data_IF_246496174898
#
_entry.id   IF_246496174898
#
_cell.length_a   1.000
_cell.length_b   1.000
_cell.length_c   1.000
_cell.angle_alpha   90.00
_cell.angle_beta   90.00
_cell.angle_gamma   90.00
#
_symmetry.space_group_name_H-M   'P 1'
#
loop_
_entity.id
_entity.type
_entity.pdbx_description
1 polymer ?
#
# COMPACT_ATOMS: atom_id res chain seq x y z
N UNK A 1 0.74 27.95 2.65
CA UNK A 1 -0.43 28.76 2.43
C UNK A 1 -0.55 30.25 2.82
N UNK A 2 -1.34 30.22 3.94
CA UNK A 2 -1.45 31.51 4.63
C UNK A 2 -0.24 33.23 3.88
N UNK A 3 0.98 32.77 3.95
CA UNK A 3 1.79 33.67 3.78
C UNK A 3 2.36 33.84 2.32
N UNK A 4 1.78 32.92 1.30
CA UNK A 4 2.62 32.86 0.18
C UNK A 4 1.26 32.17 -1.16
N UNK A 5 0.57 32.02 -0.40
CA UNK A 5 -0.53 32.08 -1.79
C UNK A 5 -1.64 33.11 -1.89
N UNK A 6 -2.33 33.15 -3.12
CA UNK A 6 -2.70 34.85 -3.56
C UNK A 6 -4.63 34.07 -3.49
N UNK A 7 -4.47 33.65 -2.41
CA UNK A 7 -6.22 33.07 -2.15
C UNK A 7 -5.90 31.82 -2.94
N UNK A 8 -5.28 30.93 -3.60
CA UNK A 8 -5.37 29.90 -4.51
C UNK A 8 -6.31 28.87 -3.97
N UNK A 9 -6.62 27.70 -4.35
CA UNK A 9 -7.12 26.94 -4.14
C UNK A 9 -7.08 25.69 -5.10
N UNK A 10 -6.78 24.29 -5.05
CA UNK A 10 -6.98 23.21 -5.65
C UNK A 10 -7.88 23.48 -6.96
N UNK A 11 -9.06 23.59 -6.71
CA UNK A 11 -10.31 23.86 -8.00
C UNK A 11 -9.64 25.21 -8.36
N UNK A 12 -9.38 26.60 -8.00
CA UNK A 12 -9.07 27.59 -8.76
C UNK A 12 -7.55 26.96 -9.77
N UNK A 13 -6.38 26.71 -9.39
CA UNK A 13 -5.57 25.95 -9.81
C UNK A 13 -5.83 24.56 -10.84
N UNK A 14 -6.85 23.88 -10.82
CA UNK A 14 -6.34 22.69 -11.57
C UNK A 14 -5.88 21.57 -11.07
N UNK A 15 -5.18 21.63 -9.87
CA UNK A 15 -4.16 20.68 -9.00
C UNK A 15 -4.74 19.89 -8.25
N UNK A 16 -4.30 18.94 -8.20
CA UNK A 16 -5.02 17.84 -7.28
C UNK A 16 -4.22 18.35 -6.16
N UNK A 17 -5.62 17.91 -4.91
CA UNK A 17 -5.51 18.44 -4.23
C UNK A 17 -4.07 18.34 -2.73
N UNK A 18 -4.12 17.28 -2.79
CA UNK A 18 -2.64 16.80 -1.94
C UNK A 18 -1.33 17.36 -2.65
N UNK A 19 -0.99 17.15 -4.32
CA UNK A 19 0.02 17.98 -4.89
C UNK A 19 -0.43 19.37 -4.62
N UNK A 20 -1.45 19.93 -4.56
CA UNK A 20 -1.36 21.50 -4.08
C UNK A 20 -0.72 22.21 -2.53
N UNK A 21 -1.54 20.64 -2.08
CA UNK A 21 -0.52 21.42 -0.35
C UNK A 21 0.36 20.75 -0.27
N UNK A 22 1.08 19.83 -1.29
CA UNK A 22 2.73 19.63 -1.01
C UNK A 22 3.07 20.94 -1.91
N UNK A 23 2.67 21.28 -2.88
CA UNK A 23 3.76 22.77 -3.10
C UNK A 23 4.35 23.70 -1.95
N UNK A 24 2.95 23.85 -1.30
CA UNK A 24 2.92 24.67 -0.47
C UNK A 24 4.15 24.40 0.44
N UNK A 25 4.20 22.69 1.38
CA UNK A 25 5.47 21.92 1.83
C UNK A 25 6.70 21.83 1.06
N UNK A 26 6.73 22.31 0.03
CA UNK A 26 8.22 22.25 -0.46
C UNK A 26 8.40 24.21 -0.62
N UNK A 27 7.61 24.86 -0.73
CA UNK A 27 7.83 26.29 -0.15
C UNK A 27 8.31 26.57 0.89
N UNK A 28 7.74 25.82 2.00
CA UNK A 28 7.77 25.88 3.32
C UNK A 28 9.76 25.97 3.75
N UNK A 29 9.77 24.28 2.79
CA UNK A 29 11.78 24.14 3.00
C UNK A 29 12.34 25.04 2.22
N UNK A 30 11.99 25.76 1.66
CA UNK A 30 13.19 26.13 0.26
C UNK A 30 13.15 27.18 1.27
N UNK A 31 12.01 28.20 1.67
CA UNK A 31 11.91 29.51 2.39
C UNK A 31 13.27 28.94 3.63
N UNK A 32 12.41 28.27 4.53
CA UNK A 32 13.43 27.90 5.43
C UNK A 32 15.06 27.80 5.50
N UNK A 33 15.22 27.02 4.28
CA UNK A 33 16.89 26.84 3.52
C UNK A 33 17.29 28.04 3.68
N UNK A 34 16.60 28.94 3.08
CA UNK A 34 16.73 30.51 2.82
C UNK A 34 17.08 31.36 4.20
N UNK A 35 16.28 31.37 5.12
CA UNK A 35 16.22 32.00 6.61
C UNK A 35 17.19 31.14 6.91
N UNK A 36 17.99 30.18 7.21
CA UNK A 36 18.49 29.73 7.55
C UNK A 36 19.89 30.74 7.39
N UNK A 37 19.98 30.17 6.17
CA UNK A 37 21.84 30.81 5.43
C UNK A 37 21.66 32.17 5.66
N UNK A 38 20.68 33.14 5.64
CA UNK A 38 20.61 34.31 5.88
C UNK A 38 21.16 34.27 7.75
N UNK A 39 20.33 34.16 8.67
CA UNK A 39 21.41 33.50 9.99
C UNK A 39 22.40 33.51 10.11
N UNK A 40 22.74 32.31 9.28
CA UNK A 40 23.93 32.07 9.27
C UNK A 40 25.18 33.04 9.03
N UNK A 41 24.54 33.79 8.04
CA UNK A 41 25.78 34.97 7.21
C UNK A 41 25.78 36.01 8.15
N UNK A 42 25.18 36.51 8.75
CA UNK A 42 24.92 36.88 10.35
C UNK A 42 25.92 36.82 11.77
N UNK A 43 26.24 35.25 11.12
CA UNK A 43 27.66 34.81 12.02
C UNK A 43 26.48 33.46 13.42
N UNK A 44 24.75 33.24 13.31
CA UNK A 44 24.71 32.93 14.31
C UNK A 44 24.90 31.40 13.86
N UNK A 45 25.57 30.67 14.99
CA UNK A 45 26.00 29.00 14.64
C UNK A 45 24.33 28.16 13.96
N UNK A 46 24.65 27.10 13.04
CA UNK A 46 23.75 26.32 12.15
C UNK A 46 22.44 26.02 13.11
N UNK A 47 22.64 25.47 14.47
CA UNK A 47 21.79 24.57 14.94
C UNK A 47 20.79 25.72 15.61
N UNK A 48 21.58 26.52 15.93
CA UNK A 48 20.74 27.91 16.83
C UNK A 48 19.64 28.76 15.29
N UNK A 49 20.69 28.79 14.27
CA UNK A 49 19.50 29.47 13.01
C UNK A 49 18.56 28.50 12.52
N UNK A 50 18.41 27.09 13.11
CA UNK A 50 17.52 26.17 12.23
C UNK A 50 15.84 26.55 13.81
N UNK A 51 16.53 27.19 15.10
CA UNK A 51 15.49 27.08 15.62
C UNK A 51 15.14 28.54 15.54
N UNK A 52 15.89 29.53 15.08
CA UNK A 52 15.48 30.70 14.90
C UNK A 52 15.05 31.44 14.22
N UNK A 53 14.94 30.60 13.02
CA UNK A 53 14.49 31.13 11.62
C UNK A 53 12.64 32.32 11.88
N UNK A 54 12.49 32.95 11.12
CA UNK A 54 11.20 33.36 11.25
C UNK A 54 9.68 32.83 11.35
N UNK A 55 9.87 31.71 9.87
CA UNK A 55 9.52 30.87 9.80
C UNK A 55 9.05 29.43 10.46
N UNK A 56 10.01 29.15 11.11
CA UNK A 56 10.08 27.92 12.41
C UNK A 56 9.70 28.70 13.48
N UNK A 57 9.64 29.81 14.04
CA UNK A 57 8.78 30.25 15.01
C UNK A 57 7.12 30.81 14.89
N UNK A 58 6.88 31.46 13.42
CA UNK A 58 5.76 31.07 12.63
C UNK A 58 4.46 29.86 13.17
N UNK A 59 5.40 28.72 13.01
CA UNK A 59 5.25 27.47 12.82
C UNK A 59 4.96 26.72 13.77
N UNK A 60 6.13 26.93 14.87
CA UNK A 60 5.95 26.63 16.27
C UNK A 60 4.73 27.29 16.87
N UNK A 61 4.01 28.92 17.02
CA UNK A 61 2.73 29.53 16.88
C UNK A 61 1.87 28.83 17.02
N UNK A 62 1.87 28.66 15.13
CA UNK A 62 0.62 27.99 14.66
C UNK A 62 0.42 26.58 15.53
N UNK A 63 1.27 26.20 16.01
CA UNK A 63 1.49 24.52 16.66
C UNK A 63 0.44 24.42 17.86
N UNK A 64 1.35 25.99 19.06
CA UNK A 64 0.07 25.85 20.16
C UNK A 64 -0.92 26.68 19.99
N UNK A 65 -1.49 27.16 19.12
CA UNK A 65 -3.03 28.21 18.58
C UNK A 65 -3.48 26.64 18.30
N UNK A 66 -2.79 25.82 17.64
CA UNK A 66 -3.72 24.28 16.82
C UNK A 66 -4.11 23.73 18.32
N UNK A 67 -3.11 23.20 19.04
CA UNK A 67 -3.37 22.26 20.69
C UNK A 67 -4.25 22.86 21.40
N UNK A 68 -4.26 24.62 21.54
CA UNK A 68 -5.39 25.56 22.49
C UNK A 68 -6.61 25.36 21.29
N UNK A 69 -7.27 24.66 20.04
CA UNK A 69 -7.99 24.86 19.73
C UNK A 69 -8.91 26.18 19.72
N UNK A 70 -7.63 27.27 18.90
CA UNK A 70 -8.34 28.45 18.48
C UNK A 70 -8.97 28.24 16.69
N UNK A 71 -9.94 29.28 17.07
CA UNK A 71 -11.02 28.77 15.83
C UNK A 71 -10.49 28.44 14.02
N UNK A 72 -9.58 29.77 14.34
CA UNK A 72 -8.83 29.86 12.92
C UNK A 72 -8.04 29.05 12.54
N UNK A 73 -6.75 28.84 13.49
CA UNK A 73 -6.13 27.72 13.23
C UNK A 73 -6.81 26.13 12.55
N UNK A 74 -7.49 25.73 13.76
CA UNK A 74 -8.36 24.80 13.21
C UNK A 74 -9.51 24.52 11.72
N UNK A 75 -9.60 25.73 11.60
CA UNK A 75 -10.55 25.65 10.31
C UNK A 75 -9.72 25.57 8.80
N UNK A 76 -8.54 26.62 9.44
CA UNK A 76 -7.83 26.12 8.29
C UNK A 76 -7.03 25.12 8.29
N UNK A 77 -6.79 24.36 9.16
CA UNK A 77 -5.77 22.81 9.26
C UNK A 77 -6.98 21.68 8.87
N UNK A 78 -8.26 21.86 8.98
CA UNK A 78 -9.23 20.94 8.70
C UNK A 78 -9.42 21.34 7.11
N UNK A 79 -9.38 22.71 6.45
CA UNK A 79 -9.52 23.20 5.47
C UNK A 79 -8.18 22.28 4.33
N UNK A 80 -6.99 22.65 4.80
CA UNK A 80 -5.52 22.18 4.13
C UNK A 80 -6.03 20.36 4.03
N UNK A 81 -6.68 19.49 5.04
CA UNK A 81 -6.12 18.43 5.39
C UNK A 81 -7.79 17.52 4.39
N UNK A 82 -8.33 18.14 4.23
CA UNK A 82 -9.25 17.68 3.52
C UNK A 82 -8.94 17.97 1.91
N UNK A 83 -8.26 18.69 1.62
CA UNK A 83 -7.71 18.68 0.09
C UNK A 83 -6.92 17.71 0.10
N UNK A 84 -6.06 17.52 0.94
CA UNK A 84 -5.22 16.35 0.75
C UNK A 84 -5.84 15.22 0.90
N UNK A 85 -6.88 14.77 1.69
CA UNK A 85 -7.82 13.63 1.84
C UNK A 85 -8.77 13.42 0.14
N UNK A 86 -9.17 14.19 -0.51
CA UNK A 86 -9.72 14.38 -1.68
C UNK A 86 -8.59 13.62 -2.87
N UNK A 87 -7.45 14.33 -2.58
CA UNK A 87 -6.13 14.34 -3.52
C UNK A 87 -5.88 12.60 -3.02
N UNK A 88 -5.82 11.88 -2.30
CA UNK A 88 -5.84 10.51 -1.90
C UNK A 88 -6.67 10.05 -2.54
N UNK A 89 -7.92 10.08 -2.14
CA UNK A 89 -9.28 9.52 -2.33
C UNK A 89 -9.36 8.87 -4.07
N UNK A 90 -8.55 9.95 -4.81
CA UNK A 90 -8.60 9.72 -6.11
C UNK A 90 -7.11 8.66 -6.58
N UNK A 91 -6.01 9.05 -6.01
CA UNK A 91 -5.53 7.54 -5.91
C UNK A 91 -5.98 6.48 -5.95
N UNK A 92 -6.34 5.84 -4.46
CA UNK A 92 -6.80 5.10 -3.76
C UNK A 92 -7.71 4.54 -5.16
N UNK A 93 -9.16 5.35 -5.25
CA UNK A 93 -9.88 4.68 -6.28
C UNK A 93 -9.14 4.56 -7.50
N UNK A 94 -8.38 5.09 -8.32
CA UNK A 94 -7.47 4.54 -9.34
C UNK A 94 -6.69 3.19 -9.06
N UNK A 95 -6.23 2.93 -7.64
CA UNK A 95 -5.26 2.06 -7.57
C UNK A 95 -6.63 0.86 -7.17
N UNK A 96 -7.77 0.96 -7.18
CA UNK A 96 -8.55 0.30 -6.89
C UNK A 96 -8.23 -0.45 -4.78
N UNK A 97 -8.08 0.64 -4.12
CA UNK A 97 -8.03 0.90 -2.49
C UNK A 97 -9.37 1.58 -2.23
N UNK A 98 -10.50 0.70 -0.95
CA UNK A 98 -10.76 1.27 -0.22
C UNK A 98 -10.85 1.07 1.36
N UNK A 99 -11.24 1.85 2.11
CA UNK A 99 -11.09 1.61 3.55
C UNK A 99 -12.70 1.72 4.00
N UNK A 100 -12.88 0.96 5.21
CA UNK A 100 -14.29 0.89 5.99
C UNK A 100 -13.84 1.52 6.47
N UNK A 101 -12.84 2.22 7.50
CA UNK A 101 -12.57 2.76 8.45
C UNK A 101 -11.52 3.77 8.23
N UNK A 102 -11.43 4.98 8.82
CA UNK A 102 -10.23 6.24 8.07
C UNK A 102 -10.42 6.69 9.47
N UNK A 103 -9.09 6.67 11.10
CA UNK A 103 -8.54 6.84 12.05
C UNK A 103 -7.52 8.13 12.05
N UNK A 104 -7.51 9.04 12.53
CA UNK A 104 -6.68 9.88 12.32
C UNK A 104 -6.20 10.21 13.82
N UNK A 105 -4.67 10.20 13.71
CA UNK A 105 -3.66 10.61 14.89
C UNK A 105 -4.33 11.56 15.59
N UNK A 106 -4.72 12.77 14.93
CA UNK A 106 -5.13 13.71 15.69
C UNK A 106 -6.34 13.62 16.76
N UNK A 107 -7.09 12.46 16.49
CA UNK A 107 -8.20 12.26 17.36
C UNK A 107 -7.91 11.34 18.84
N UNK A 108 -6.64 10.94 18.72
CA UNK A 108 -6.24 9.79 19.60
C UNK A 108 -4.84 10.84 20.48
N UNK A 109 -4.27 11.70 20.26
CA UNK A 109 -3.19 12.30 20.76
C UNK A 109 -3.77 12.73 22.50
N UNK A 110 -5.12 13.08 22.68
CA UNK A 110 -5.31 13.07 24.12
C UNK A 110 -5.53 11.54 24.92
N UNK A 111 -6.06 11.15 24.14
CA UNK A 111 -6.35 9.81 24.87
C UNK A 111 -4.37 8.90 25.02
N UNK A 112 -4.00 9.63 24.57
CA UNK A 112 -2.25 8.29 25.04
C UNK A 112 -2.03 9.23 25.85
N UNK A 113 -1.97 10.27 25.93
CA UNK A 113 -1.52 11.21 27.41
C UNK A 113 -2.08 11.08 28.41
N UNK A 114 -3.53 10.64 28.33
CA UNK A 114 -4.06 9.93 29.46
C UNK A 114 -3.86 8.76 29.86
N UNK A 115 -3.72 7.75 29.07
CA UNK A 115 -2.79 6.06 28.87
C UNK A 115 -1.44 6.55 29.74
N UNK A 116 -0.65 7.52 29.21
CA UNK A 116 0.66 7.77 30.17
C UNK A 116 0.48 8.28 31.17
N UNK A 117 -0.44 9.06 31.55
CA UNK A 117 -1.35 9.08 32.68
C UNK A 117 -1.50 7.85 33.70
N UNK A 118 -2.03 7.39 33.57
CA UNK A 118 -2.39 5.71 34.42
C UNK A 118 -1.59 5.44 33.80
N UNK A 119 -0.18 5.26 33.05
CA UNK A 119 0.72 3.82 33.00
C UNK A 119 1.91 4.56 34.59
N UNK A 120 1.76 5.95 34.79
CA UNK A 120 2.59 6.18 36.22
C UNK A 120 2.31 5.95 37.28
N UNK A 121 0.72 5.89 37.26
CA UNK A 121 0.00 5.52 38.63
C UNK A 121 0.17 4.07 38.88
N UNK A 122 0.06 3.15 37.54
CA UNK A 122 0.44 1.60 37.61
C UNK A 122 2.14 1.34 37.54
N UNK A 123 2.93 2.89 37.85
CA UNK A 123 4.77 2.63 37.69
C UNK A 123 5.13 1.21 36.72
N UNK A 124 4.02 1.90 35.51
CA UNK A 124 5.01 1.09 33.86
C UNK A 124 5.63 1.89 33.48
N UNK A 125 5.19 3.53 33.77
CA UNK A 125 6.23 4.56 33.41
C UNK A 125 6.85 5.53 34.45
N UNK A 126 7.46 6.22 34.19
CA UNK A 126 8.43 6.87 35.00
C UNK A 126 8.70 8.74 35.03
N UNK A 127 8.61 9.16 35.62
CA UNK A 127 8.54 10.78 35.22
C UNK A 127 10.05 11.29 35.78
N UNK A 128 10.60 11.74 35.24
CA UNK A 128 11.76 11.89 35.20
C UNK A 128 12.16 13.47 35.72
N UNK A 129 12.84 13.89 36.61
CA UNK A 129 13.14 15.19 37.29
C UNK A 129 12.90 16.50 36.10
N UNK A 130 13.10 16.47 35.08
CA UNK A 130 13.12 17.28 34.11
C UNK A 130 11.56 17.62 33.58
N UNK A 131 11.20 16.52 33.75
CA UNK A 131 9.00 16.56 33.60
C UNK A 131 9.20 15.20 32.68
N UNK A 132 9.79 14.66 32.23
CA UNK A 132 9.66 14.26 30.98
C UNK A 132 9.39 12.45 31.23
N UNK A 133 9.05 11.72 30.32
CA UNK A 133 8.12 10.66 30.77
C UNK A 133 9.03 9.31 30.32
N UNK A 134 9.31 8.55 30.91
CA UNK A 134 10.02 7.64 29.90
C UNK A 134 9.31 5.72 30.40
N UNK A 135 9.37 4.49 29.51
CA UNK A 135 8.94 3.30 29.59
C UNK A 135 10.45 2.84 30.10
N UNK A 136 10.66 2.25 30.75
CA UNK A 136 11.95 1.17 31.00
C UNK A 136 11.87 -0.29 30.89
N UNK A 137 12.50 -0.90 29.40
CA UNK A 137 12.09 -1.77 28.76
C UNK A 137 13.32 -2.62 29.09
N UNK A 138 14.58 -2.27 29.59
CA UNK A 138 15.68 -3.13 29.70
C UNK A 138 15.67 -4.43 30.04
N UNK A 139 14.18 -5.00 30.66
CA UNK A 139 14.52 -5.85 31.68
C UNK A 139 13.76 -7.07 30.50
N UNK A 140 12.99 -6.81 29.10
CA UNK A 140 12.82 -7.20 27.85
C UNK A 140 13.91 -7.00 26.88
N UNK A 141 15.31 -6.77 27.06
CA UNK A 141 16.15 -6.30 26.22
C UNK A 141 15.94 -5.50 25.27
N UNK A 142 15.54 -4.43 25.64
CA UNK A 142 15.27 -2.97 25.25
C UNK A 142 15.67 -1.37 25.71
N UNK A 143 16.17 -0.58 25.14
CA UNK A 143 16.40 0.49 25.67
C UNK A 143 15.08 1.39 26.36
N UNK A 144 15.17 2.44 27.07
CA UNK A 144 14.66 3.52 27.69
C UNK A 144 13.62 3.73 26.51
N UNK A 145 12.60 4.09 26.13
CA UNK A 145 11.85 4.93 25.12
C UNK A 145 10.99 5.93 26.23
N UNK A 146 11.09 6.98 25.26
CA UNK A 146 10.17 8.35 25.83
C UNK A 146 9.04 8.80 25.40
N UNK A 147 8.13 8.53 26.29
CA UNK A 147 6.95 8.86 26.09
C UNK A 147 6.02 9.87 26.30
N UNK A 148 6.44 11.00 26.83
CA UNK A 148 5.71 12.25 26.95
C UNK A 148 7.45 13.22 27.10
N UNK A 149 7.54 13.99 26.32
CA UNK A 149 8.23 14.94 26.41
C UNK A 149 8.65 16.09 27.58
N UNK A 150 9.39 16.68 28.39
CA UNK A 150 9.39 17.40 29.34
C UNK A 150 8.84 18.27 28.81
N UNK A 151 8.34 19.35 27.92
CA UNK A 151 7.52 20.45 27.76
C UNK A 151 5.57 19.91 28.10
N UNK A 152 5.20 18.21 28.08
CA UNK A 152 4.23 17.51 28.44
C UNK A 152 3.90 17.58 26.72
N UNK A 153 4.48 17.93 25.78
CA UNK A 153 3.88 17.21 24.34
C UNK A 153 4.33 15.70 23.80
N UNK A 154 2.89 15.53 23.41
CA UNK A 154 3.04 13.67 22.73
C UNK A 154 4.14 13.26 21.85
N UNK A 155 4.54 12.14 21.62
CA UNK A 155 5.42 11.95 20.61
C UNK A 155 4.53 11.12 19.90
N UNK A 156 5.42 10.19 18.83
CA UNK A 156 4.68 9.27 18.63
C UNK A 156 4.28 7.92 18.48
N UNK A 157 4.87 7.70 19.34
CA UNK A 157 4.66 6.28 20.70
C UNK A 157 3.44 6.43 21.76
N UNK A 158 3.36 7.48 21.92
CA UNK A 158 2.20 8.24 22.89
C UNK A 158 0.68 7.74 21.98
N UNK A 159 0.72 8.37 21.03
CA UNK A 159 -0.19 8.85 20.03
C UNK A 159 -0.84 7.19 19.43
N UNK A 160 0.38 6.60 19.09
CA UNK A 160 -0.10 5.06 19.18
C UNK A 160 -0.76 4.05 19.70
N UNK A 161 -0.39 4.57 21.26
CA UNK A 161 -0.44 3.94 22.53
C UNK A 161 -2.47 4.15 22.63
N UNK A 162 -2.83 5.06 22.30
CA UNK A 162 -3.91 5.65 22.08
C UNK A 162 -4.97 5.51 21.02
N UNK A 163 -4.64 5.13 19.95
CA UNK A 163 -4.73 4.30 18.50
C UNK A 163 -5.29 2.91 18.59
N UNK A 164 -3.90 2.56 19.49
CA UNK A 164 -4.21 0.77 19.46
C UNK A 164 -5.35 0.46 20.62
N UNK A 165 -5.49 1.10 21.65
CA UNK A 165 -6.95 1.11 22.65
C UNK A 165 -7.73 1.21 21.88
N UNK A 166 -7.89 2.46 21.34
CA UNK A 166 -9.38 3.31 20.86
C UNK A 166 -9.97 1.72 20.08
N UNK A 167 -8.91 1.59 18.67
CA UNK A 167 -9.38 0.48 18.25
C UNK A 167 -9.99 -0.79 18.68
N UNK A 168 -9.58 -1.11 19.72
CA UNK A 168 -9.65 -2.37 21.03
C UNK A 168 -10.78 -2.25 21.53
N UNK A 169 -10.92 -0.84 22.04
CA UNK A 169 -12.42 -0.84 22.96
C UNK A 169 -13.49 -0.07 21.45
N UNK A 170 -13.23 0.10 20.87
CA UNK A 170 -14.36 0.40 19.47
C UNK A 170 -14.82 -1.01 18.71
N UNK A 171 -13.97 -2.04 18.68
CA UNK A 171 -14.06 -3.48 17.65
C UNK A 171 -13.93 -4.20 18.53
N UNK A 172 -14.72 -5.31 18.45
CA UNK A 172 -14.25 -6.56 18.90
C UNK A 172 -13.13 -7.62 18.07
N UNK A 173 -12.04 -7.28 18.67
CA UNK A 173 -10.95 -7.46 17.57
C UNK A 173 -10.63 -8.86 18.23
N UNK A 174 -10.20 -9.98 17.01
CA UNK A 174 -9.35 -11.36 17.39
C UNK A 174 -7.89 -10.84 17.65
N UNK A 175 -7.46 -10.22 15.73
CA UNK A 175 -5.90 -10.01 15.88
C UNK A 175 -6.00 -8.61 15.32
N UNK A 176 -4.85 -7.79 15.20
CA UNK A 176 -4.74 -6.32 15.09
C UNK A 176 -3.40 -6.21 13.61
N UNK A 177 -3.13 -6.55 12.26
CA UNK A 177 -2.12 -6.32 11.63
C UNK A 177 -1.75 -5.00 11.51
N UNK A 178 -0.57 -4.09 11.81
CA UNK A 178 -0.10 -3.21 11.14
C UNK A 178 1.02 -3.59 10.10
N UNK A 179 0.35 -2.95 8.87
CA UNK A 179 1.41 -3.28 7.70
C UNK A 179 1.81 -1.86 7.39
N UNK A 180 3.11 -1.73 8.06
CA UNK A 180 4.61 -1.06 7.69
C UNK A 180 5.37 -1.14 7.54
N UNK A 181 6.65 -0.02 6.88
CA UNK A 181 7.67 -0.41 6.62
C UNK A 181 9.04 -1.26 7.87
N UNK A 182 9.88 -1.91 6.78
CA UNK A 182 10.73 -2.49 8.14
C UNK A 182 11.52 -1.20 9.26
N UNK A 183 11.55 -0.01 8.38
CA UNK A 183 12.34 1.11 9.14
C UNK A 183 11.58 1.36 10.92
N UNK A 184 10.10 0.75 11.21
CA UNK A 184 9.48 0.98 12.21
C UNK A 184 9.15 -0.36 13.09
N UNK A 185 10.20 -1.50 12.83
CA UNK A 185 10.17 -2.32 13.22
C UNK A 185 10.53 -2.46 14.69
N UNK A 186 11.83 -1.74 15.04
CA UNK A 186 12.29 -1.03 16.61
C UNK A 186 10.76 -0.75 17.62
N UNK A 187 10.05 0.44 16.63
CA UNK A 187 8.94 0.79 17.24
C UNK A 187 7.65 0.10 17.45
N UNK A 188 6.91 -0.80 17.00
CA UNK A 188 6.57 -1.62 16.87
C UNK A 188 6.14 -2.53 17.82
N UNK A 189 8.15 -3.53 18.04
CA UNK A 189 8.30 -3.91 18.55
C UNK A 189 8.10 -3.10 20.56
N UNK A 190 8.78 -2.44 20.23
CA UNK A 190 8.18 -1.47 21.75
C UNK A 190 6.78 -1.43 22.03
N UNK A 191 5.87 -0.79 21.61
CA UNK A 191 4.73 -0.49 21.61
C UNK A 191 3.94 -1.67 21.79
N UNK A 192 4.14 -2.79 21.06
CA UNK A 192 3.85 -3.70 21.94
C UNK A 192 4.16 -4.67 23.51
N UNK A 193 5.59 -4.29 23.33
CA UNK A 193 5.94 -4.46 24.79
C UNK A 193 5.06 -3.47 25.94
N UNK A 194 4.82 -2.38 25.37
CA UNK A 194 4.19 -1.30 26.34
C UNK A 194 2.97 -1.21 26.78
N UNK A 195 1.70 -1.68 25.60
CA UNK A 195 0.52 -2.58 26.05
C UNK A 195 0.90 -3.65 26.48
N UNK A 196 1.44 -4.49 26.46
CA UNK A 196 1.56 -5.46 27.64
C UNK A 196 1.89 -5.42 28.96
N UNK A 197 2.70 -4.59 29.16
CA UNK A 197 3.48 -3.82 30.72
C UNK A 197 2.21 -2.84 31.61
N UNK A 198 0.89 -2.25 30.33
CA UNK A 198 0.33 -1.97 30.77
C UNK A 198 -0.94 -2.32 30.95
N UNK A 199 -0.70 -3.97 30.93
CA UNK A 199 -1.69 -4.91 31.47
C UNK A 199 -3.13 -4.97 30.21
N UNK A 200 -2.62 -5.28 29.08
CA UNK A 200 -3.65 -5.47 27.80
C UNK A 200 -3.04 -6.86 27.40
N UNK A 201 -3.84 -7.79 27.76
CA UNK A 201 -3.51 -9.36 27.47
C UNK A 201 -4.00 -9.56 25.99
N UNK A 202 -4.73 -8.50 25.27
CA UNK A 202 -4.80 -8.33 23.65
C UNK A 202 -3.53 -7.87 23.08
N UNK A 203 -2.48 -7.44 23.52
CA UNK A 203 -1.58 -6.99 23.05
C UNK A 203 -0.56 -8.28 22.44
N UNK A 204 -1.14 -9.64 22.96
CA UNK A 204 -0.42 -10.83 22.12
C UNK A 204 -0.69 -10.86 20.87
N UNK A 205 -2.35 -10.70 20.38
CA UNK A 205 -2.72 -10.29 18.86
C UNK A 205 -2.11 -9.48 18.16
N UNK A 206 -1.62 -8.53 18.73
CA UNK A 206 -1.00 -7.39 17.53
C UNK A 206 -0.06 -7.85 16.68
N UNK A 207 0.44 -7.51 15.62
CA UNK A 207 0.84 -8.36 14.20
C UNK A 207 1.62 -7.27 13.91
N UNK A 208 3.29 -6.99 13.80
CA UNK A 208 3.80 -6.04 12.37
C UNK A 208 3.92 -6.87 11.20
N UNK A 209 2.93 -6.27 10.41
CA UNK A 209 3.79 -7.00 8.94
C UNK A 209 4.50 -5.94 8.08
N UNK A 210 5.43 -5.95 8.82
CA UNK A 210 7.17 -5.54 8.07
C UNK A 210 7.47 -5.53 6.90
N UNK A 211 7.15 -4.55 5.77
CA UNK A 211 7.64 -4.76 4.69
C UNK A 211 8.55 -3.88 4.20
N UNK A 212 9.50 -4.78 3.18
CA UNK A 212 10.92 -4.22 3.09
C UNK A 212 10.65 -2.65 1.73
N UNK A 213 11.87 -2.20 1.34
CA UNK A 213 11.60 -0.53 0.97
C UNK A 213 11.08 -0.99 -0.50
N UNK A 214 10.86 -0.34 -1.45
CA UNK A 214 10.53 -0.47 -2.96
C UNK A 214 11.91 0.78 -3.80
N UNK A 215 13.11 0.54 -4.05
CA UNK A 215 13.70 1.45 -5.27
C UNK A 215 13.34 1.15 -6.60
N UNK A 216 13.60 1.96 -6.98
CA UNK A 216 14.26 2.29 -8.59
C UNK A 216 15.34 2.55 -9.09
N UNK A 217 15.39 1.91 -10.08
CA UNK A 217 16.81 2.40 -10.82
C UNK A 217 17.64 3.30 -10.86
N UNK A 218 16.95 4.51 -11.39
CA UNK A 218 17.46 5.67 -11.05
C UNK A 218 17.47 6.58 -9.54
N UNK A 219 17.33 5.31 -8.77
CA UNK A 219 17.98 6.22 -7.41
C UNK A 219 16.66 5.74 -6.67
N UNK A 220 16.68 6.26 -4.83
CA UNK A 220 16.32 5.99 -4.40
C UNK A 220 14.69 7.26 -3.99
N UNK A 221 13.48 6.93 -3.47
CA UNK A 221 12.40 7.86 -3.69
C UNK A 221 13.20 8.72 -2.61
N UNK A 222 13.46 10.19 -2.88
CA UNK A 222 14.10 11.42 -1.47
C UNK A 222 13.05 12.06 -1.82
N UNK A 223 11.78 12.00 -0.77
CA UNK A 223 10.81 13.15 -0.46
C UNK A 223 11.53 14.66 -0.03
N UNK A 224 12.89 14.53 0.47
CA UNK A 224 13.54 15.52 0.49
C UNK A 224 14.28 17.25 -0.79
N UNK A 225 14.64 16.09 -1.92
CA UNK A 225 15.71 16.50 -2.58
C UNK A 225 15.13 16.97 -3.78
N UNK A 226 13.83 17.21 -4.25
CA UNK A 226 13.12 17.51 -5.12
C UNK A 226 12.81 16.59 -6.00
N UNK A 227 13.37 15.04 -6.28
CA UNK A 227 13.00 14.18 -7.03
C UNK A 227 12.32 13.23 -6.45
N UNK A 228 11.08 13.56 -6.26
CA UNK A 228 10.47 12.27 -5.67
C UNK A 228 9.12 11.60 -6.89
N UNK A 229 9.33 10.52 -6.97
CA UNK A 229 8.62 9.60 -8.10
C UNK A 229 7.32 9.66 -7.16
N UNK A 230 6.12 10.57 -7.62
CA UNK A 230 4.90 10.36 -7.09
C UNK A 230 4.18 9.31 -7.67
N UNK A 231 3.32 8.64 -6.50
CA UNK A 231 2.50 7.41 -7.05
C UNK A 231 1.41 7.95 -8.12
N UNK A 232 0.79 9.04 -8.71
CA UNK A 232 0.41 9.45 -9.89
C UNK A 232 1.14 9.49 -11.22
N UNK A 233 2.79 9.57 -10.61
CA UNK A 233 2.99 9.59 -12.17
C UNK A 233 3.36 8.38 -12.60
N UNK A 234 3.96 7.50 -11.45
CA UNK A 234 4.23 6.09 -11.98
C UNK A 234 2.90 5.38 -12.13
N UNK A 235 1.49 5.52 -11.77
CA UNK A 235 0.68 5.02 -12.06
C UNK A 235 0.18 5.69 -13.69
N UNK A 236 0.59 6.63 -13.62
CA UNK A 236 0.23 7.09 -15.58
C UNK A 236 1.58 6.97 -16.99
N UNK A 237 2.41 6.65 -16.10
CA UNK A 237 3.89 5.63 -16.47
C UNK A 237 3.33 4.40 -17.16
N UNK A 238 2.60 3.85 -16.18
CA UNK A 238 1.67 2.31 -16.16
C UNK A 238 1.01 2.14 -17.03
N UNK A 239 -0.13 3.40 -17.09
CA UNK A 239 -0.78 3.39 -18.42
C UNK A 239 -0.46 3.62 -19.36
N UNK A 240 0.49 4.67 -20.07
CA UNK A 240 1.07 4.77 -21.02
C UNK A 240 2.26 3.70 -21.63
N UNK A 241 2.66 3.29 -20.45
CA UNK A 241 3.39 1.63 -21.29
C UNK A 241 2.32 0.84 -22.03
N UNK A 242 1.53 0.50 -21.12
CA UNK A 242 0.48 -0.71 -21.49
C UNK A 242 -0.55 -0.41 -22.64
N UNK A 243 -1.11 1.04 -22.72
CA UNK A 243 -0.91 1.67 -23.95
C UNK A 243 -0.17 0.95 -25.45
N UNK A 244 1.44 2.05 -25.18
CA UNK A 244 2.28 1.82 -26.34
C UNK A 244 2.47 0.10 -26.63
N UNK A 245 2.35 -0.66 -25.98
CA UNK A 245 2.60 -1.98 -26.15
C UNK A 245 1.54 -2.77 -26.69
N UNK A 246 0.18 -2.56 -26.06
CA UNK A 246 -1.31 -2.58 -26.83
C UNK A 246 -1.50 -2.33 -28.26
N UNK A 247 -0.50 -0.89 -28.48
CA UNK A 247 -0.71 -0.84 -30.02
C UNK A 247 -0.31 -1.17 -30.63
N UNK A 248 1.45 -1.20 -30.41
CA UNK A 248 2.19 -2.17 -30.85
C UNK A 248 2.07 -3.77 -31.66
N UNK A 249 1.04 -4.29 -30.80
CA UNK A 249 0.72 -6.33 -30.86
C UNK A 249 -0.66 -5.85 -32.14
N UNK A 250 -1.34 -4.96 -32.29
CA UNK A 250 -2.00 -4.07 -33.39
C UNK A 250 -3.37 -5.78 -33.38
N UNK A 251 -4.03 -5.42 -32.11
CA UNK A 251 -5.38 -6.71 -31.69
C UNK A 251 -6.33 -5.45 -31.24
N UNK A 252 -6.49 -4.55 -31.29
CA UNK A 252 -7.76 -3.82 -30.99
C UNK A 252 -8.46 -2.82 -31.80
N UNK A 253 -8.59 -3.12 -32.94
CA UNK A 253 -9.77 -2.26 -33.88
C UNK A 253 -10.59 -2.31 -33.73
N UNK A 254 -11.60 -3.37 -33.24
CA UNK A 254 -12.68 -3.28 -33.08
C UNK A 254 -13.27 -2.43 -31.72
N UNK A 255 -12.16 -2.13 -30.71
CA UNK A 255 -12.52 -1.69 -29.52
C UNK A 255 -12.66 0.06 -29.57
N UNK A 256 -13.89 0.59 -29.25
CA UNK A 256 -14.38 1.90 -28.74
C UNK A 256 -12.50 2.36 -28.10
N UNK A 257 -12.43 3.65 -28.10
CA UNK A 257 -11.39 4.63 -26.90
C UNK A 257 -11.62 4.59 -26.01
N UNK A 258 -12.90 4.63 -25.17
CA UNK A 258 -13.41 3.82 -23.95
C UNK A 258 -12.66 2.53 -23.34
N UNK A 259 -13.21 1.76 -24.15
CA UNK A 259 -12.90 0.56 -24.22
C UNK A 259 -11.40 0.25 -24.06
N UNK A 260 -10.71 0.75 -24.93
CA UNK A 260 -9.15 0.65 -24.93
C UNK A 260 -8.56 1.25 -23.69
N UNK A 261 -8.94 3.04 -23.02
CA UNK A 261 -8.39 3.35 -22.14
C UNK A 261 -8.56 2.53 -21.13
N UNK A 262 -10.05 1.70 -20.97
CA UNK A 262 -10.06 0.75 -19.65
C UNK A 262 -9.04 -0.55 -19.61
N UNK A 263 -8.97 -0.91 -20.67
CA UNK A 263 -7.94 -1.97 -20.65
C UNK A 263 -6.76 -1.61 -20.48
N UNK A 264 -6.02 -0.65 -20.97
CA UNK A 264 -4.68 -0.23 -20.73
C UNK A 264 -4.05 -0.01 -19.25
N UNK A 265 -5.13 0.89 -18.25
CA UNK A 265 -5.59 1.28 -17.10
C UNK A 265 -5.41 -0.41 -16.28
N UNK A 266 -6.44 -1.63 -16.72
CA UNK A 266 -6.43 -2.40 -16.51
C UNK A 266 -5.28 -3.40 -16.06
N UNK A 267 -4.32 -3.20 -17.57
CA UNK A 267 -3.35 -3.67 -17.82
C UNK A 267 -2.13 -3.02 -16.90
N UNK A 268 -1.86 -1.82 -16.95
CA UNK A 268 -1.16 -0.88 -16.29
C UNK A 268 -1.65 -1.19 -14.41
N UNK A 269 -2.18 -1.35 -13.93
CA UNK A 269 -2.34 -1.43 -12.70
C UNK A 269 -2.57 -3.10 -12.50
N UNK A 270 -2.79 -3.93 -12.95
CA UNK A 270 -2.38 -5.24 -13.03
C UNK A 270 -0.88 -5.62 -12.87
N UNK A 271 -0.36 -5.24 -13.76
CA UNK A 271 1.24 -5.04 -13.82
C UNK A 271 1.58 -4.92 -12.59
N UNK A 272 1.97 -3.20 -12.29
CA UNK A 272 1.80 -2.56 -10.73
C UNK A 272 2.20 -3.85 -9.70
N UNK A 273 0.47 -3.63 -9.24
CA UNK A 273 0.52 -4.42 -8.24
C UNK A 273 1.01 -5.90 -8.25
N UNK A 274 0.82 -6.87 -9.58
CA UNK A 274 1.27 -8.05 -9.23
C UNK A 274 3.24 -7.86 -9.29
N UNK A 275 3.60 -7.14 -9.77
CA UNK A 275 5.27 -6.83 -10.10
C UNK A 275 5.62 -6.44 -8.27
N UNK A 276 4.92 -5.59 -7.62
CA UNK A 276 5.00 -5.48 -5.93
C UNK A 276 4.66 -6.84 -5.38
N UNK A 277 2.80 -7.59 -5.35
CA UNK A 277 3.30 -8.32 -4.93
C UNK A 277 3.45 -9.91 -4.96
N UNK A 278 4.18 -10.34 -6.13
CA UNK A 278 4.77 -11.45 -6.57
C UNK A 278 6.19 -11.80 -5.58
N UNK A 279 6.77 -10.33 -4.65
CA UNK A 279 7.92 -10.65 -3.94
C UNK A 279 7.55 -10.50 -2.46
N UNK A 280 8.30 -11.63 -1.52
CA UNK A 280 7.96 -11.48 -0.51
C UNK A 280 7.50 -10.32 0.13
N UNK A 281 7.35 -9.99 1.34
CA UNK A 281 6.68 -8.53 1.80
C UNK A 281 7.96 -7.85 2.54
N UNK A 282 8.85 -9.02 2.77
CA UNK A 282 9.76 -8.69 3.88
C UNK A 282 11.55 -8.34 3.15
N UNK A 283 11.43 -8.54 1.61
CA UNK A 283 12.25 -8.59 0.71
C UNK A 283 12.13 -7.19 0.19
N UNK A 284 13.42 -6.17 -0.54
CA UNK A 284 13.75 -5.06 -1.31
C UNK A 284 13.06 -5.61 -2.38
N UNK A 285 12.54 -5.10 -3.08
CA UNK A 285 11.66 -4.69 -4.27
C UNK A 285 12.71 -3.95 -5.47
N UNK A 286 13.40 -3.83 -6.71
CA UNK A 286 13.47 -2.90 -7.59
C UNK A 286 12.68 -2.98 -8.44
N UNK A 287 12.03 -2.03 -8.41
CA UNK A 287 11.33 -1.65 -9.50
C UNK A 287 11.13 -0.97 -10.46
N UNK A 288 11.09 -1.86 -11.92
CA UNK A 288 11.20 -1.49 -13.26
C UNK A 288 9.97 -1.62 -13.77
N UNK A 289 9.49 -0.28 -14.03
CA UNK A 289 8.01 -0.31 -14.83
C UNK A 289 8.43 -1.14 -16.52
N UNK A 290 9.20 -0.86 -17.27
CA UNK A 290 9.65 -1.59 -18.42
C UNK A 290 8.88 -2.86 -18.26
N UNK A 291 10.29 -3.49 -17.25
CA UNK A 291 10.00 -5.13 -16.90
C UNK A 291 9.15 -5.48 -16.30
N UNK A 292 8.12 -4.67 -15.99
CA UNK A 292 6.99 -5.06 -14.99
C UNK A 292 5.97 -5.57 -16.12
N UNK A 293 5.89 -4.98 -17.45
CA UNK A 293 4.43 -5.32 -18.41
C UNK A 293 5.36 -6.09 -19.51
N UNK A 294 5.62 -7.06 -19.33
CA UNK A 294 5.88 -8.11 -20.31
C UNK A 294 4.86 -8.77 -20.38
N UNK A 295 3.99 -9.57 -21.78
CA UNK A 295 3.58 -10.97 -22.43
C UNK A 295 4.23 -12.14 -21.63
N UNK A 296 5.70 -12.35 -21.47
CA UNK A 296 6.03 -13.17 -21.34
C UNK A 296 6.69 -13.08 -19.64
N UNK A 297 7.30 -14.30 -19.16
CA UNK A 297 7.62 -14.56 -17.67
C UNK A 297 6.63 -13.85 -16.39
N UNK A 298 7.17 -13.97 -15.42
CA UNK A 298 6.42 -13.93 -14.34
C UNK A 298 6.41 -12.18 -14.00
N UNK A 299 4.92 -11.89 -14.94
CA UNK A 299 4.24 -10.44 -14.69
C UNK A 299 2.14 -10.95 -14.58
N UNK A 300 1.87 -9.48 -14.33
CA UNK A 300 0.58 -9.53 -14.34
C UNK A 300 -0.29 -9.41 -15.71
N UNK A 301 0.47 -8.79 -16.34
CA UNK A 301 0.07 -8.94 -17.80
C UNK A 301 0.02 -10.41 -18.89
N UNK A 302 1.17 -11.45 -17.90
CA UNK A 302 1.17 -12.65 -18.71
C UNK A 302 -0.04 -13.39 -18.04
N UNK A 303 -0.39 -13.28 -16.90
CA UNK A 303 -1.78 -13.96 -16.43
C UNK A 303 -2.73 -13.46 -17.07
N UNK A 304 -2.75 -12.22 -17.15
CA UNK A 304 -3.92 -11.16 -17.63
C UNK A 304 -4.45 -11.66 -19.02
N UNK A 305 -3.56 -11.79 -20.29
CA UNK A 305 -3.42 -12.20 -21.04
C UNK A 305 -3.57 -13.80 -21.49
N UNK A 306 -3.79 -14.65 -20.48
CA UNK A 306 -3.83 -16.24 -20.61
C UNK A 306 -5.31 -16.22 -20.03
N UNK A 307 -5.37 -15.55 -18.43
CA UNK A 307 -6.71 -15.62 -18.58
C UNK A 307 -7.83 -14.91 -19.94
N UNK A 308 -7.82 -13.85 -20.16
CA UNK A 308 -8.33 -14.02 -21.58
C UNK A 308 -8.16 -14.61 -23.26
N UNK A 309 -7.13 -15.05 -22.93
CA UNK A 309 -7.26 -16.38 -24.33
C UNK A 309 -8.26 -17.70 -23.84
N UNK A 310 -8.35 -17.59 -22.76
CA UNK A 310 -9.09 -19.15 -22.20
C UNK A 310 -10.73 -18.28 -22.09
N UNK A 311 -10.91 -17.13 -21.78
CA UNK A 311 -12.19 -16.97 -22.52
C UNK A 311 -12.81 -16.58 -23.45
N UNK A 312 -11.79 -15.96 -24.50
CA UNK A 312 -11.71 -16.23 -26.03
C UNK A 312 -12.07 -17.68 -26.00
N UNK A 313 -11.48 -18.83 -25.82
CA UNK A 313 -11.54 -20.65 -26.08
C UNK A 313 -13.22 -20.34 -25.61
N UNK A 314 -13.54 -20.16 -24.32
CA UNK A 314 -15.30 -20.35 -24.16
C UNK A 314 -16.18 -20.17 -24.50
N UNK A 315 -15.86 -18.41 -24.99
CA UNK A 315 -16.62 -17.83 -25.97
C UNK A 315 -17.15 -18.16 -27.19
N UNK A 316 -16.19 -19.32 -27.67
CA UNK A 316 -16.62 -19.86 -29.26
C UNK A 316 -17.12 -21.28 -28.54
N UNK A 317 -16.90 -22.40 -27.46
CA UNK A 317 -17.48 -23.00 -27.04
C UNK A 317 -17.65 -23.03 -25.39
N UNK A 318 -18.99 -23.38 -25.24
CA UNK A 318 -18.52 -23.90 -23.76
C UNK A 318 -18.52 -25.43 -23.48
N UNK A 319 -18.33 -25.78 -22.11
CA UNK A 319 -18.55 -27.15 -21.82
C UNK A 319 -19.56 -27.49 -21.52
N UNK A 320 -20.34 -28.52 -22.23
CA UNK A 320 -20.73 -29.74 -21.57
C UNK A 320 -20.72 -31.11 -20.62
N UNK A 321 -21.46 -31.07 -20.31
CA UNK A 321 -21.15 -33.12 -19.74
C UNK A 321 -20.40 -33.41 -20.59
N UNK A 322 -19.47 -34.49 -19.60
CA UNK A 322 -18.82 -35.73 -19.98
C UNK A 322 -18.49 -36.58 -19.14
N UNK A 323 -18.49 -37.81 -19.40
CA UNK A 323 -18.17 -39.25 -18.67
C UNK A 323 -17.13 -38.96 -18.51
N UNK A 324 -16.30 -40.66 -17.85
CA UNK A 324 -15.40 -40.77 -17.21
C UNK A 324 -13.90 -40.68 -18.62
N UNK A 325 -13.06 -39.96 -18.13
CA UNK A 325 -11.73 -39.89 -19.74
C UNK A 325 -10.51 -40.61 -18.70
N UNK A 326 -9.51 -40.94 -19.69
CA UNK A 326 -8.07 -40.76 -19.48
C UNK A 326 -7.45 -39.63 -19.42
N UNK A 327 -7.03 -39.00 -18.60
CA UNK A 327 -6.40 -37.88 -18.17
C UNK A 327 -4.62 -38.46 -18.57
N UNK A 328 -4.23 -37.40 -19.86
CA UNK A 328 -2.71 -37.50 -19.83
C UNK A 328 -2.19 -36.75 -18.49
N UNK A 329 -0.14 -36.79 -18.36
CA UNK A 329 0.26 -36.08 -17.41
C UNK A 329 -0.03 -34.58 -17.28
N UNK A 330 -0.13 -34.04 -18.41
CA UNK A 330 0.12 -32.98 -18.00
C UNK A 330 -1.65 -32.37 -17.61
N UNK A 331 -2.48 -33.30 -17.95
CA UNK A 331 -4.23 -32.72 -17.51
C UNK A 331 -3.90 -33.21 -15.86
N UNK A 332 -3.64 -34.12 -15.64
CA UNK A 332 -3.25 -34.84 -13.93
C UNK A 332 -2.72 -32.99 -13.28
N UNK A 333 -1.27 -32.93 -13.81
CA UNK A 333 -0.64 -31.64 -13.20
C UNK A 333 -1.74 -30.68 -12.98
N UNK A 334 -2.35 -30.21 -13.82
CA UNK A 334 -3.28 -29.10 -14.13
C UNK A 334 -4.51 -29.18 -12.84
N UNK A 335 -4.86 -30.43 -12.71
CA UNK A 335 -5.71 -30.92 -12.08
C UNK A 335 -5.28 -30.82 -10.39
N UNK A 336 -4.29 -31.62 -9.97
CA UNK A 336 -3.62 -31.64 -8.99
C UNK A 336 -3.43 -29.70 -8.51
N UNK A 337 -2.29 -29.00 -9.74
CA UNK A 337 -2.30 -27.47 -9.15
C UNK A 337 -3.81 -26.98 -9.08
N UNK A 338 -4.56 -27.52 -8.82
CA UNK A 338 -6.42 -26.51 -8.86
C UNK A 338 -6.33 -26.91 -7.70
N UNK A 339 -6.15 -28.44 -7.33
CA UNK A 339 -6.79 -28.64 -5.70
C UNK A 339 -5.66 -28.29 -4.24
N UNK A 340 -4.15 -27.48 -5.14
CA UNK A 340 -3.55 -26.92 -4.26
C UNK A 340 -4.01 -25.34 -3.88
N UNK A 341 -4.40 -25.13 -4.43
CA UNK A 341 -5.40 -23.54 -4.44
C UNK A 341 -5.94 -23.33 -3.05
N UNK A 342 -6.42 -23.80 -2.39
CA UNK A 342 -6.83 -23.89 -1.34
C UNK A 342 -5.98 -23.50 0.03
N UNK A 343 -5.22 -24.62 0.10
CA UNK A 343 -3.76 -24.47 0.94
C UNK A 343 -3.31 -23.42 0.63
N UNK A 344 -2.41 -23.35 -0.51
CA UNK A 344 -2.13 -21.93 -0.79
C UNK A 344 -2.46 -20.86 -0.16
N UNK A 345 -3.79 -20.73 -0.49
CA UNK A 345 -4.37 -19.35 0.16
C UNK A 345 -4.28 -19.63 2.35
N UNK A 346 -4.43 -20.26 2.29
CA UNK A 346 -4.13 -20.77 3.49
C UNK A 346 -3.03 -20.19 4.38
N UNK A 347 -1.71 -21.14 3.90
CA UNK A 347 -0.43 -20.46 3.98
C UNK A 347 0.02 -19.09 3.66
N UNK A 348 -0.74 -18.39 2.49
CA UNK A 348 -0.55 -16.86 2.48
C UNK A 348 -1.25 -16.30 3.58
N UNK A 349 -2.64 -16.35 4.50
CA UNK A 349 -3.16 -15.72 5.18
C UNK A 349 -2.39 -15.97 6.84
N UNK A 350 -2.07 -17.28 7.00
CA UNK A 350 -1.19 -17.52 8.24
C UNK A 350 0.62 -16.94 7.93
N UNK A 351 0.92 -16.48 7.02
CA UNK A 351 2.24 -15.82 6.61
C UNK A 351 1.64 -14.58 6.25
N UNK A 352 0.94 -14.25 6.35
CA UNK A 352 0.97 -12.89 5.86
C UNK A 352 1.75 -12.30 4.22
N UNK A 353 1.01 -13.31 3.88
CA UNK A 353 2.20 -13.27 2.53
C UNK A 353 2.00 -13.71 1.25
N UNK A 354 1.44 -12.57 0.31
CA UNK A 354 0.32 -12.51 -0.77
C UNK A 354 1.23 -13.20 -1.94
N UNK A 355 2.46 -13.23 -1.88
CA UNK A 355 3.28 -13.62 -2.70
C UNK A 355 3.26 -15.00 -3.06
N UNK A 356 2.95 -15.85 -2.35
CA UNK A 356 2.30 -16.86 -2.26
C UNK A 356 1.48 -17.51 -3.27
N UNK A 357 0.08 -16.37 -3.24
CA UNK A 357 -0.62 -16.61 -4.40
C UNK A 357 -0.15 -16.02 -5.80
N UNK A 358 0.39 -15.42 -5.68
CA UNK A 358 0.91 -14.55 -6.68
C UNK A 358 1.47 -15.88 -7.35
N UNK A 359 2.44 -16.17 -7.15
CA UNK A 359 3.75 -17.05 -8.00
C UNK A 359 2.51 -18.56 -7.86
N UNK A 360 1.88 -18.96 -7.32
CA UNK A 360 1.14 -19.79 -7.64
C UNK A 360 -0.03 -19.85 -8.89
N UNK A 361 -0.70 -18.75 -8.95
CA UNK A 361 -1.66 -17.84 -10.12
C UNK A 361 -0.40 -18.35 -11.20
N UNK A 362 1.01 -17.95 -11.45
CA UNK A 362 1.90 -17.68 -12.29
C UNK A 362 2.10 -19.09 -12.58
N UNK A 363 2.56 -20.38 -12.00
CA UNK A 363 2.76 -21.60 -11.78
C UNK A 363 1.52 -22.23 -12.56
N UNK A 364 0.22 -21.97 -12.44
CA UNK A 364 -1.11 -22.50 -12.84
C UNK A 364 -1.19 -22.23 -14.59
N UNK A 365 -0.90 -20.75 -14.28
CA UNK A 365 -0.78 -20.19 -16.09
C UNK A 365 -0.02 -20.96 -16.85
N UNK A 366 1.39 -20.68 -16.23
CA UNK A 366 2.64 -21.51 -17.29
C UNK A 366 2.03 -23.36 -17.84
N UNK A 367 1.69 -24.00 -16.90
CA UNK A 367 1.25 -25.41 -16.92
C UNK A 367 0.11 -24.85 -17.84
N UNK A 368 -0.60 -24.52 -17.33
CA UNK A 368 -1.93 -24.37 -18.60
C UNK A 368 -1.43 -23.89 -20.41
N UNK A 369 -0.76 -22.76 -20.19
CA UNK A 369 -0.31 -22.58 -21.67
C UNK A 369 0.74 -23.77 -22.57
N UNK A 370 1.50 -24.32 -21.26
CA UNK A 370 2.18 -25.94 -21.68
C UNK A 370 0.99 -26.45 -22.38
N UNK A 371 0.05 -27.12 -21.84
CA UNK A 371 -0.82 -27.96 -22.42
C UNK A 371 -1.99 -27.49 -22.98
N UNK A 372 -2.42 -26.08 -23.09
CA UNK A 372 -3.01 -25.37 -24.83
C UNK A 372 -2.08 -25.56 -25.39
N UNK A 373 -0.68 -25.67 -25.58
CA UNK A 373 0.02 -25.65 -27.13
C UNK A 373 0.23 -27.57 -27.49
N UNK A 374 0.07 -27.54 -26.65
CA UNK A 374 0.65 -29.37 -26.36
C UNK A 374 -0.93 -30.39 -26.97
N UNK A 375 -1.65 -29.68 -26.28
CA UNK A 375 -3.30 -30.04 -26.49
C UNK A 375 -4.09 -29.67 -27.29
N UNK A 376 -4.50 -30.38 -28.54
CA UNK A 376 -5.67 -29.35 -28.88
C UNK A 376 -7.24 -29.85 -28.62
N UNK A 377 -7.67 -28.87 -28.20
CA UNK A 377 -9.00 -28.52 -27.90
C UNK A 377 -10.29 -28.60 -28.51
N UNK A 378 -10.73 -27.47 -29.44
CA UNK A 378 -11.42 -27.36 -30.30
C UNK A 378 -11.42 -28.15 -31.03
N UNK A 379 -10.06 -29.12 -31.70
CA UNK A 379 -10.45 -29.57 -32.87
C UNK A 379 -10.04 -30.84 -32.87
N UNK A 380 -11.11 -31.62 -31.74
CA UNK A 380 -11.12 -32.63 -31.64
C UNK A 380 -12.41 -33.43 -31.76
N UNK A 381 -12.18 -34.91 -32.88
CA UNK A 381 -13.41 -35.83 -32.44
C UNK A 381 -13.80 -36.59 -31.39
N UNK A 382 -12.99 -36.72 -30.57
CA UNK A 382 -13.52 -37.28 -29.19
C UNK A 382 -13.80 -35.88 -28.37
N UNK A 383 -15.64 -35.98 -28.09
CA UNK A 383 -15.72 -35.07 -27.84
C UNK A 383 -16.09 -34.96 -26.13
N UNK A 384 -15.92 -36.57 -25.36
CA UNK A 384 -15.59 -36.31 -24.26
C UNK A 384 -14.39 -35.45 -23.75
N UNK A 385 -13.31 -36.04 -24.26
CA UNK A 385 -12.17 -35.45 -23.62
C UNK A 385 -12.11 -34.04 -24.21
N UNK A 386 -13.09 -33.62 -25.42
CA UNK A 386 -12.88 -32.27 -25.99
C UNK A 386 -13.83 -31.68 -24.70
N UNK A 387 -15.01 -31.68 -23.90
CA UNK A 387 -15.80 -31.51 -22.90
C UNK A 387 -14.71 -31.26 -21.32
N UNK A 388 -14.64 -32.45 -21.51
CA UNK A 388 -13.23 -32.28 -20.04
C UNK A 388 -12.21 -31.58 -20.21
N UNK A 389 -12.12 -30.80 -21.52
CA UNK A 389 -10.65 -29.82 -21.66
C UNK A 389 -11.07 -28.59 -21.41
N UNK A 390 -12.71 -28.24 -21.96
CA UNK A 390 -13.56 -27.18 -21.89
C UNK A 390 -13.59 -27.11 -20.73
N UNK A 391 -13.94 -27.65 -19.70
CA UNK A 391 -14.30 -27.50 -18.23
C UNK A 391 -12.68 -27.30 -17.53
N UNK A 392 -11.77 -27.73 -17.60
CA UNK A 392 -10.26 -27.88 -17.39
C UNK A 392 -10.39 -26.61 -17.21
N UNK A 393 -10.68 -26.14 -18.78
CA UNK A 393 -9.88 -24.87 -19.26
C UNK A 393 -10.77 -23.37 -18.11
N UNK A 394 -12.16 -23.45 -18.16
CA UNK A 394 -13.16 -22.89 -17.47
C UNK A 394 -13.01 -23.00 -15.80
N UNK A 395 -12.37 -24.31 -15.40
CA UNK A 395 -11.89 -24.19 -13.73
C UNK A 395 -10.39 -23.30 -13.52
N UNK A 396 -9.30 -23.21 -14.58
CA UNK A 396 -8.13 -22.57 -14.37
C UNK A 396 -8.77 -21.21 -14.88
N UNK A 397 -9.61 -20.89 -15.82
CA UNK A 397 -9.62 -19.26 -15.42
C UNK A 397 -10.90 -18.68 -14.83
N UNK A 398 -11.15 -19.67 -13.73
CA UNK A 398 -12.37 -18.76 -12.71
C UNK A 398 -11.47 -18.91 -11.41
N UNK A 399 -10.33 -19.89 -11.36
CA UNK A 399 -9.00 -19.79 -10.10
C UNK A 399 -8.17 -18.77 -10.74
N UNK A 400 -7.82 -18.59 -11.73
CA UNK A 400 -6.97 -17.05 -11.95
C UNK A 400 -8.05 -16.12 -11.25
N UNK A 401 -8.93 -16.02 -12.16
CA UNK A 401 -10.01 -14.41 -11.89
C UNK A 401 -9.54 -14.66 -10.09
N UNK A 402 -10.21 -15.60 -9.41
CA UNK A 402 -10.22 -15.58 -7.46
C UNK A 402 -8.81 -15.11 -7.80
N UNK A 403 -7.71 -15.61 -7.78
CA UNK A 403 -6.21 -15.29 -7.28
C UNK A 403 -5.77 -13.91 -7.45
N UNK A 404 -6.13 -13.18 -8.91
CA UNK A 404 -5.85 -12.11 -9.27
C UNK A 404 -7.07 -11.17 -8.59
N UNK A 405 -7.81 -11.55 -7.93
CA UNK A 405 -8.71 -10.12 -7.02
C UNK A 405 -8.43 -10.57 -6.10
N UNK A 406 -7.77 -11.81 -5.37
CA UNK A 406 -7.55 -11.56 -3.61
C UNK A 406 -5.71 -10.67 -3.91
N UNK A 407 -5.33 -10.36 -4.67
CA UNK A 407 -4.85 -9.53 -5.30
C UNK A 407 -4.94 -8.13 -5.57
N UNK A 408 -6.17 -7.92 -5.34
CA UNK A 408 -6.64 -6.31 -6.33
C UNK A 408 -6.72 -6.33 -7.50
N UNK A 409 -6.18 -7.19 -8.50
CA UNK A 409 -5.79 -6.88 -9.63
C UNK A 409 -7.53 -7.89 -10.22
N UNK A 410 -7.85 -6.42 -11.28
CA UNK A 410 -8.74 -6.62 -12.51
C UNK A 410 -8.15 -8.06 -13.32
N UNK A 411 -8.45 -8.85 -13.90
CA UNK A 411 -8.50 -9.87 -15.21
C UNK A 411 -9.56 -9.58 -16.67
N UNK A 412 -9.36 -8.80 -17.24
CA UNK A 412 -9.97 -8.69 -18.85
C UNK A 412 -10.48 -10.25 -19.49
N UNK A 413 -11.73 -10.18 -19.65
CA UNK A 413 -12.47 -11.10 -20.74
C UNK A 413 -11.37 -11.16 -22.07
N UNK A 414 -11.12 -10.12 -22.53
CA UNK A 414 -10.46 -10.02 -23.63
C UNK A 414 -9.43 -8.86 -23.98
N UNK A 415 -8.17 -9.22 -24.70
CA UNK A 415 -6.93 -8.84 -24.67
C UNK A 415 -6.40 -8.80 -25.77
#
# INVERSE_FOLDING_TARGET
WKNFSTNETPDSTGMKGDHFVGKYYVLFDSEYRKQIKELEEKGIDTEQAKKQTPIILEAQEMLLKWENQEPETLALWKKMNAWVYEGFEKSYTRLGVSFDSVQYESNTYLLGKDIVTQGIEKKVFIKKEDGSVWCDLTQEGLDEKLVLRKDGTSVYITQDLGTAIERFEQHKLDKLIYVVGNEQDYHFLVLFKMLKKLGYDWAENLQHLSYAMVDLPDGKMKSREGTVVDADDLMQEMFDTAKKISLELGKLESYSDEEKNKLYETIGMGALKYYILKVDPKKNILFDPKASIDFQGNTGSFIQYTHARICSLLDKQQPTDFSEISLTEIEKKIVRQLADYTETIYKAAESLNPSLVANYVYELVKLFNSFYQSSPILKMDNLEVKNFRLTLSKQVSETIASCMKLLGIEVPRRM
#
